data_IF_926586382859
#
_entry.id   IF_926586382859
#
_cell.length_a   1.000
_cell.length_b   1.000
_cell.length_c   1.000
_cell.angle_alpha   90.00
_cell.angle_beta   90.00
_cell.angle_gamma   90.00
#
_symmetry.space_group_name_H-M   'P 1'
#
loop_
_entity.id
_entity.type
_entity.pdbx_description
1 polymer ?
#
# COMPACT_ATOMS: atom_id res chain seq x y z
N UNK A 1 -54.00 -18.46 13.63
CA UNK A 1 -52.66 -17.19 14.26
C UNK A 1 -51.53 -18.01 14.46
N UNK A 2 -51.24 -19.25 14.87
CA UNK A 2 -49.82 -19.82 14.86
C UNK A 2 -48.66 -19.96 13.98
N UNK A 3 -49.46 -20.81 12.72
CA UNK A 3 -48.65 -20.80 11.55
C UNK A 3 -48.01 -19.80 10.51
N UNK A 4 -49.55 -18.71 10.79
CA UNK A 4 -48.98 -17.21 9.99
C UNK A 4 -47.92 -16.47 10.76
N UNK A 5 -47.70 -16.63 12.03
CA UNK A 5 -46.75 -16.24 12.73
C UNK A 5 -45.27 -16.99 12.69
N UNK A 6 -45.49 -18.13 11.93
CA UNK A 6 -43.67 -18.87 12.13
C UNK A 6 -43.95 -18.27 10.49
N UNK A 7 -44.67 -18.75 9.26
CA UNK A 7 -44.30 -17.95 8.14
C UNK A 7 -43.44 -17.22 8.01
N UNK A 8 -43.52 -15.85 8.79
CA UNK A 8 -43.43 -14.66 8.54
C UNK A 8 -41.83 -14.20 9.56
N UNK A 9 -41.67 -14.83 10.24
CA UNK A 9 -40.23 -15.43 10.88
C UNK A 9 -39.16 -16.18 10.07
N UNK A 10 -39.16 -17.08 9.41
CA UNK A 10 -38.61 -17.44 8.14
C UNK A 10 -38.43 -16.89 7.16
N UNK A 11 -39.71 -16.20 6.89
CA UNK A 11 -39.64 -15.10 5.42
C UNK A 11 -38.49 -14.10 5.97
N UNK A 12 -38.90 -13.83 6.95
CA UNK A 12 -37.86 -12.57 7.89
C UNK A 12 -36.43 -13.00 7.83
N UNK A 13 -36.41 -13.91 7.94
CA UNK A 13 -35.03 -15.03 8.41
C UNK A 13 -33.96 -15.22 7.16
N UNK A 14 -35.07 -15.37 6.12
CA UNK A 14 -34.45 -15.90 4.66
C UNK A 14 -33.86 -14.15 4.01
N UNK A 15 -35.04 -12.97 4.15
CA UNK A 15 -34.31 -11.72 4.49
C UNK A 15 -33.30 -11.11 4.81
N UNK A 16 -33.32 -10.87 5.53
CA UNK A 16 -31.89 -11.21 6.93
C UNK A 16 -30.46 -11.52 6.21
N UNK A 17 -31.04 -13.07 5.47
CA UNK A 17 -29.35 -13.55 4.98
C UNK A 17 -29.06 -12.83 3.76
N UNK A 18 -29.79 -12.48 2.64
CA UNK A 18 -29.64 -12.02 1.58
C UNK A 18 -28.63 -10.85 1.57
N UNK A 19 -28.95 -9.94 2.29
CA UNK A 19 -28.22 -8.73 2.13
C UNK A 19 -26.95 -8.77 2.81
N UNK A 20 -26.40 -9.68 3.47
CA UNK A 20 -25.06 -9.58 3.31
C UNK A 20 -23.97 -10.00 2.87
N UNK A 21 -24.48 -10.66 0.90
CA UNK A 21 -24.07 -11.26 0.11
C UNK A 21 -23.80 -9.80 -0.98
N UNK A 22 -24.04 -8.56 -0.97
CA UNK A 22 -24.35 -7.24 -1.69
C UNK A 22 -23.83 -6.46 -1.72
N UNK A 23 -22.42 -6.60 -0.80
CA UNK A 23 -21.81 -5.61 -0.17
C UNK A 23 -20.21 -5.15 -1.12
N UNK A 24 -20.33 -5.41 -2.05
CA UNK A 24 -19.03 -5.00 -2.95
C UNK A 24 -19.82 -5.18 -4.40
N UNK A 25 -19.49 -4.46 -4.97
CA UNK A 25 -20.21 -3.88 -7.04
C UNK A 25 -19.20 -5.26 -7.29
N UNK A 26 -18.13 -4.83 -7.17
CA UNK A 26 -17.61 -5.92 -8.10
C UNK A 26 -16.19 -6.05 -7.02
N UNK A 27 -15.92 -7.66 -6.71
CA UNK A 27 -14.77 -8.18 -6.02
C UNK A 27 -12.90 -8.18 -6.69
N UNK A 28 -12.52 -7.65 -5.85
CA UNK A 28 -10.88 -8.35 -6.62
C UNK A 28 -10.54 -9.19 -6.46
N UNK A 29 -9.78 -10.42 -7.27
CA UNK A 29 -9.76 -11.27 -7.63
C UNK A 29 -8.69 -11.97 -6.28
N UNK A 30 -8.59 -12.56 -4.86
CA UNK A 30 -7.62 -12.97 -4.36
C UNK A 30 -6.81 -13.63 -4.71
N UNK A 31 -5.51 -13.33 -4.02
CA UNK A 31 -4.32 -13.76 -4.97
C UNK A 31 -2.85 -13.11 -4.79
N UNK A 32 -2.21 -13.75 -5.22
CA UNK A 32 -0.44 -13.13 -4.65
C UNK A 32 -0.04 -12.51 -6.28
N UNK A 33 0.17 -11.31 -6.21
CA UNK A 33 0.76 -10.76 -7.56
C UNK A 33 2.42 -10.12 -7.19
N UNK A 34 2.99 -10.62 -8.44
CA UNK A 34 4.32 -10.16 -7.95
C UNK A 34 5.00 -9.51 -9.60
N UNK A 35 6.50 -9.37 -9.42
CA UNK A 35 7.38 -8.07 -10.45
C UNK A 35 7.76 -9.65 -11.18
N UNK A 36 8.17 -10.65 -10.26
CA UNK A 36 9.37 -11.74 -10.67
C UNK A 36 8.23 -13.05 -11.14
N UNK A 37 7.01 -12.91 -10.76
CA UNK A 37 6.28 -14.21 -11.89
C UNK A 37 5.74 -13.03 -13.20
N UNK A 38 5.93 -12.09 -13.11
CA UNK A 38 5.61 -11.38 -14.05
C UNK A 38 3.78 -10.82 -14.19
N UNK A 39 3.35 -11.24 -13.10
CA UNK A 39 1.51 -11.30 -12.72
C UNK A 39 1.45 -9.20 -12.15
N UNK A 40 2.70 -8.59 -12.28
CA UNK A 40 2.61 -7.42 -12.03
C UNK A 40 3.66 -6.79 -12.45
N UNK A 41 3.83 -5.16 -12.66
CA UNK A 41 4.66 -4.64 -13.39
C UNK A 41 5.65 -3.57 -12.04
N UNK A 42 6.75 -3.41 -12.45
CA UNK A 42 7.57 -2.23 -10.88
C UNK A 42 6.53 -0.83 -11.32
N UNK A 43 7.39 0.03 -10.97
CA UNK A 43 6.97 1.38 -10.31
C UNK A 43 8.13 2.18 -10.56
N UNK A 44 7.62 3.36 -10.39
CA UNK A 44 8.62 4.51 -9.81
C UNK A 44 7.89 5.06 -9.16
N UNK A 45 8.56 5.80 -7.55
CA UNK A 45 8.47 6.53 -6.64
C UNK A 45 8.35 8.17 -6.98
N UNK A 46 8.29 9.21 -5.84
CA UNK A 46 8.77 10.20 -5.51
C UNK A 46 8.23 10.49 -4.06
N UNK A 47 9.27 10.78 -3.43
CA UNK A 47 9.04 11.60 -1.90
C UNK A 47 8.92 13.22 -2.10
N UNK A 48 8.14 14.01 -1.82
CA UNK A 48 7.88 15.23 -1.72
C UNK A 48 8.42 16.46 -0.65
N UNK A 49 9.34 16.94 -0.78
CA UNK A 49 10.03 17.77 0.67
C UNK A 49 8.55 18.75 0.90
N UNK A 50 7.64 18.47 1.62
CA UNK A 50 6.71 19.45 1.48
C UNK A 50 6.75 20.75 2.58
N UNK A 51 7.60 20.84 3.07
CA UNK A 51 8.42 22.38 3.52
C UNK A 51 9.57 22.52 3.89
N UNK A 52 10.13 21.65 2.37
CA UNK A 52 11.57 22.43 1.71
C UNK A 52 12.57 21.70 2.92
N UNK A 53 12.29 21.02 3.86
CA UNK A 53 13.91 20.88 4.90
C UNK A 53 14.64 19.55 4.40
N UNK A 54 14.21 18.65 3.52
CA UNK A 54 14.88 17.58 3.05
C UNK A 54 13.97 16.26 3.08
N UNK A 55 15.23 15.27 3.44
CA UNK A 55 14.45 13.65 3.21
C UNK A 55 13.66 13.47 4.53
N UNK A 56 13.02 12.30 4.99
CA UNK A 56 12.88 12.10 6.37
C UNK A 56 12.12 12.82 7.32
N UNK A 57 11.92 14.09 6.35
CA UNK A 57 10.64 14.57 7.77
C UNK A 57 9.25 14.91 7.91
N UNK A 58 9.07 15.06 8.88
CA UNK A 58 7.15 15.03 9.42
C UNK A 58 6.75 16.02 8.25
N UNK A 59 5.55 15.77 7.57
CA UNK A 59 4.39 15.70 6.76
C UNK A 59 5.04 15.70 5.16
N UNK A 60 6.80 15.47 4.49
CA UNK A 60 6.67 14.75 3.48
C UNK A 60 6.10 13.68 3.03
N UNK A 61 5.68 13.71 1.78
CA UNK A 61 4.37 12.51 1.51
C UNK A 61 4.89 11.96 -0.09
N UNK A 62 4.68 10.84 0.10
CA UNK A 62 4.69 9.44 -1.14
C UNK A 62 3.91 9.59 -1.83
N UNK A 63 4.45 8.90 -3.23
CA UNK A 63 3.80 8.79 -4.29
C UNK A 63 4.28 7.93 -5.26
N UNK A 64 3.90 6.97 -4.89
CA UNK A 64 4.33 5.91 -6.04
C UNK A 64 3.08 5.12 -7.13
N UNK A 65 3.47 5.24 -8.31
CA UNK A 65 2.91 4.14 -9.89
C UNK A 65 3.83 3.59 -10.63
N UNK A 66 2.87 2.45 -10.50
CA UNK A 66 3.60 1.46 -11.69
C UNK A 66 3.99 1.89 -13.16
N UNK A 67 4.92 1.42 -13.28
CA UNK A 67 5.55 2.05 -15.18
C UNK A 67 6.05 0.70 -15.95
N UNK A 68 5.08 0.90 -17.50
CA UNK A 68 5.59 0.14 -17.94
C UNK A 68 6.38 0.65 -18.97
N UNK A 69 6.97 1.50 -18.80
CA UNK A 69 8.27 2.04 -19.72
C UNK A 69 7.69 3.17 -20.85
N UNK A 70 6.33 3.56 -20.89
CA UNK A 70 5.77 4.94 -21.65
C UNK A 70 5.02 5.51 -20.76
N UNK A 71 3.87 4.92 -19.90
CA UNK A 71 2.89 5.64 -18.60
C UNK A 71 3.34 5.22 -17.61
N UNK A 72 3.31 6.20 -16.68
CA UNK A 72 2.82 5.84 -15.08
C UNK A 72 1.49 5.42 -15.24
N UNK A 73 1.07 4.65 -13.61
CA UNK A 73 -0.19 4.36 -13.17
C UNK A 73 -0.96 3.19 -13.66
N UNK A 74 -0.53 2.74 -14.63
CA UNK A 74 -1.21 1.79 -15.46
C UNK A 74 -1.39 0.13 -14.99
N UNK A 75 -0.90 -0.07 -14.06
CA UNK A 75 -1.59 -1.35 -12.96
C UNK A 75 -1.52 -0.73 -11.62
N UNK A 76 -0.83 -0.12 -10.96
CA UNK A 76 -1.32 0.50 -9.70
C UNK A 76 -0.87 1.73 -9.37
N UNK A 77 -1.24 2.23 -8.24
CA UNK A 77 -1.03 3.57 -7.99
C UNK A 77 -1.38 3.79 -6.17
N UNK A 78 -0.16 4.35 -5.88
CA UNK A 78 -0.08 4.81 -3.90
C UNK A 78 0.44 5.93 -3.76
N UNK A 79 -0.48 6.49 -2.99
CA UNK A 79 -0.16 7.91 -3.07
C UNK A 79 -0.64 8.56 -1.83
N UNK A 80 -0.26 9.97 -1.36
CA UNK A 80 -0.88 10.85 -0.57
C UNK A 80 -0.82 10.34 0.85
N UNK A 81 0.22 9.47 1.19
CA UNK A 81 0.90 9.01 2.79
C UNK A 81 1.50 10.36 2.80
N UNK A 82 1.42 10.29 4.38
CA UNK A 82 3.13 11.87 4.81
C UNK A 82 3.32 10.93 6.00
N UNK A 83 4.59 11.13 6.05
CA UNK A 83 5.69 10.81 7.30
C UNK A 83 5.06 11.88 8.93
N UNK A 84 5.03 10.79 9.28
CA UNK A 84 4.34 10.80 10.89
C UNK A 84 5.42 12.16 11.77
N UNK A 85 4.90 12.49 12.69
CA UNK A 85 5.50 13.64 13.76
C UNK A 85 6.84 13.19 13.85
N UNK A 86 7.27 11.69 13.63
CA UNK A 86 8.23 11.52 14.44
C UNK A 86 9.43 11.73 13.79
N UNK A 87 8.67 11.78 12.30
CA UNK A 87 9.79 11.67 11.38
C UNK A 87 10.53 10.21 11.05
N UNK A 88 11.96 10.16 10.01
CA UNK A 88 12.68 8.79 9.97
C UNK A 88 13.16 8.59 11.11
N UNK A 89 13.73 7.91 11.90
CA UNK A 89 13.88 7.85 12.89
C UNK A 89 15.34 6.71 12.73
N UNK A 90 16.68 7.16 12.64
CA UNK A 90 17.62 6.40 12.72
C UNK A 90 17.90 4.83 13.74
N UNK A 91 17.85 3.71 13.56
CA UNK A 91 17.56 2.27 14.34
C UNK A 91 19.39 1.53 14.44
N UNK A 92 19.43 2.07 13.34
CA UNK A 92 20.99 1.33 13.73
C UNK A 92 22.13 2.62 12.52
N UNK A 93 23.49 2.26 12.87
CA UNK A 93 24.72 2.98 12.49
C UNK A 93 25.65 2.02 12.38
N UNK A 94 26.99 2.06 11.49
CA UNK A 94 27.65 1.53 11.03
C UNK A 94 28.50 2.56 10.32
N UNK A 95 29.45 3.19 10.84
CA UNK A 95 30.35 4.80 9.93
C UNK A 95 31.74 4.33 10.70
N UNK A 96 32.44 4.06 9.95
CA UNK A 96 34.13 4.54 10.10
C UNK A 96 34.96 6.04 10.28
N UNK A 97 35.93 5.73 10.84
CA UNK A 97 36.66 7.25 10.77
C UNK A 97 36.74 7.83 9.60
N UNK A 98 36.72 7.01 8.61
CA UNK A 98 36.64 8.14 6.87
C UNK A 98 35.29 8.31 6.42
N UNK A 99 34.39 8.32 7.25
CA UNK A 99 32.84 8.43 6.83
C UNK A 99 32.26 7.39 5.80
N UNK A 100 33.07 6.23 5.82
CA UNK A 100 32.04 5.09 5.41
C UNK A 100 31.22 4.03 6.25
N UNK A 101 30.56 3.46 5.37
CA UNK A 101 29.65 2.32 5.88
C UNK A 101 27.90 2.55 5.63
N UNK A 102 27.44 3.11 7.00
CA UNK A 102 25.45 2.70 6.63
C UNK A 102 24.96 3.79 7.63
N UNK A 103 23.49 4.27 7.63
CA UNK A 103 23.23 4.29 8.47
C UNK A 103 21.14 3.58 8.39
N UNK A 104 20.67 2.86 8.96
CA UNK A 104 19.45 2.06 8.96
C UNK A 104 18.44 3.55 9.58
N UNK A 105 16.85 3.17 8.77
CA UNK A 105 16.17 4.59 9.08
C UNK A 105 14.73 3.79 9.22
N UNK A 106 14.01 3.49 10.32
CA UNK A 106 12.40 3.27 10.05
C UNK A 106 11.54 5.07 10.18
N UNK A 107 11.01 4.80 9.06
CA UNK A 107 9.75 6.18 8.70
C UNK A 107 8.44 5.39 8.84
N UNK A 108 7.51 5.79 9.41
CA UNK A 108 6.11 5.73 9.97
C UNK A 108 5.08 6.77 8.80
N UNK A 109 4.55 6.04 8.15
CA UNK A 109 3.50 6.90 7.17
C UNK A 109 1.97 7.29 7.82
N UNK A 110 1.32 8.02 7.88
CA UNK A 110 -0.30 8.11 8.09
C UNK A 110 -0.70 8.74 6.84
N UNK A 111 -2.38 7.99 6.56
CA UNK A 111 -3.20 8.52 5.54
C UNK A 111 -2.35 7.72 4.50
N UNK A 112 -3.51 8.02 2.52
CA UNK A 112 -2.71 7.75 1.73
C UNK A 112 -4.24 7.16 1.55
N UNK A 113 -3.63 6.51 0.07
CA UNK A 113 -4.60 5.97 -1.07
C UNK A 113 -4.58 5.03 -2.01
N UNK A 114 -4.85 4.11 -2.30
CA UNK A 114 -3.93 3.14 -3.51
C UNK A 114 -5.20 3.14 -4.45
N UNK A 115 -5.11 2.92 -5.82
CA UNK A 115 -5.62 2.37 -6.79
C UNK A 115 -4.90 0.88 -7.71
N UNK A 116 -5.54 0.19 -8.06
CA UNK A 116 -5.82 -1.03 -9.05
C UNK A 116 -6.45 -1.31 -10.10
N UNK A 117 -6.09 -1.20 -11.28
CA UNK A 117 -6.72 -1.20 -12.52
C UNK A 117 -7.75 -2.25 -12.99
N UNK A 118 -8.83 -2.22 -12.65
CA UNK A 118 -10.28 -3.24 -12.57
C UNK A 118 -9.78 -3.70 -14.24
N UNK A 119 -8.99 -3.65 -15.38
CA UNK A 119 -8.53 -4.43 -16.36
C UNK A 119 -7.44 -5.36 -16.08
N UNK A 120 -6.92 -5.16 -15.00
CA UNK A 120 -5.66 -6.27 -14.82
C UNK A 120 -6.09 -8.02 -13.98
N UNK A 121 -5.28 -8.35 -14.18
CA UNK A 121 -5.32 -10.22 -14.03
C UNK A 121 -6.22 -9.74 -12.72
N UNK A 122 -6.17 -9.32 -11.55
CA UNK A 122 -7.09 -8.79 -10.37
C UNK A 122 -8.02 -8.42 -10.36
N UNK A 123 -8.81 -8.05 -11.57
CA UNK A 123 -9.90 -7.47 -11.64
C UNK A 123 -11.15 -8.26 -12.33
N UNK A 124 -12.04 -7.44 -13.00
CA UNK A 124 -13.25 -8.37 -13.82
C UNK A 124 -13.31 -7.91 -14.79
N UNK A 125 -12.96 -6.42 -15.25
CA UNK A 125 -12.86 -5.22 -16.31
C UNK A 125 -14.18 -4.67 -16.38
N UNK A 126 -14.42 -5.12 -14.63
CA UNK A 126 -15.79 -3.70 -14.97
C UNK A 126 -15.66 -2.22 -13.83
N UNK A 127 -14.66 -2.36 -13.34
CA UNK A 127 -14.68 -1.13 -12.41
C UNK A 127 -13.23 -1.20 -12.11
N UNK A 128 -12.60 0.27 -11.79
CA UNK A 128 -11.17 -0.18 -10.76
C UNK A 128 -11.13 0.17 -9.64
N UNK A 129 -10.21 -0.81 -8.52
CA UNK A 129 -10.55 -0.96 -7.28
C UNK A 129 -9.96 0.47 -6.67
N UNK A 130 -10.53 1.36 -5.44
CA UNK A 130 -9.87 1.97 -4.98
C UNK A 130 -9.77 1.30 -3.49
N UNK A 131 -8.84 2.61 -2.31
CA UNK A 131 -9.11 2.47 -0.70
C UNK A 131 -8.38 3.35 -0.67
N UNK A 132 -8.08 3.11 1.17
CA UNK A 132 -7.30 3.86 1.83
C UNK A 132 -6.46 3.10 2.42
N UNK A 133 -5.36 3.86 2.58
CA UNK A 133 -4.01 3.16 3.54
C UNK A 133 -4.32 2.89 5.11
N UNK A 134 -4.39 1.72 5.43
CA UNK A 134 -4.21 1.53 6.95
C UNK A 134 -2.60 1.69 7.89
N UNK A 135 -2.18 1.21 7.16
CA UNK A 135 -0.72 0.72 7.66
C UNK A 135 0.37 1.29 6.14
N UNK A 136 1.27 1.87 6.30
CA UNK A 136 2.55 2.28 5.97
C UNK A 136 3.79 2.17 6.36
N UNK A 137 5.01 1.76 6.06
CA UNK A 137 6.41 1.58 7.10
C UNK A 137 7.04 1.19 6.14
N UNK A 138 8.75 2.25 6.10
CA UNK A 138 9.59 2.75 5.46
C UNK A 138 10.95 2.01 6.28
N UNK A 139 11.77 1.05 5.47
CA UNK A 139 12.64 0.91 6.06
C UNK A 139 14.11 1.18 5.27
N UNK A 140 14.41 2.21 5.75
CA UNK A 140 15.50 2.82 4.53
C UNK A 140 17.32 2.65 4.92
N UNK A 141 18.21 2.19 3.99
CA UNK A 141 19.61 2.02 4.37
C UNK A 141 19.96 3.28 3.47
N UNK A 142 20.61 4.20 4.15
CA UNK A 142 21.60 4.92 3.38
C UNK A 142 22.73 4.38 3.31
N UNK A 143 23.78 4.42 2.47
CA UNK A 143 25.04 3.72 2.18
C UNK A 143 26.02 4.97 2.28
N UNK A 144 27.18 5.07 2.46
CA UNK A 144 28.03 6.45 2.57
C UNK A 144 29.52 5.93 1.99
N UNK A 145 30.08 6.73 1.62
CA UNK A 145 31.27 6.66 0.81
C UNK A 145 31.95 7.56 1.55
N UNK A 146 33.50 7.52 2.03
CA UNK A 146 33.80 8.93 2.14
C UNK A 146 33.09 10.14 2.71
N UNK A 147 32.01 9.84 3.71
CA UNK A 147 31.19 11.08 4.33
C UNK A 147 29.98 10.95 2.97
N UNK A 148 30.65 10.64 2.03
CA UNK A 148 29.24 11.00 0.46
C UNK A 148 28.09 9.67 0.98
N UNK A 149 26.78 10.72 0.06
CA UNK A 149 25.67 9.51 -0.05
C UNK A 149 26.36 8.52 -1.17
N UNK A 150 26.33 7.07 -0.94
CA UNK A 150 26.26 6.55 -2.62
C UNK A 150 25.14 5.70 -2.96
N UNK A 151 24.67 5.78 -2.54
CA UNK A 151 23.28 4.46 -2.43
C UNK A 151 22.18 4.73 -1.06
N UNK A 152 21.07 4.83 -1.56
CA UNK A 152 19.67 4.75 -0.73
C UNK A 152 18.99 3.28 -0.90
N UNK A 153 18.57 2.77 -0.37
CA UNK A 153 17.88 1.42 -0.22
C UNK A 153 16.42 1.40 0.25
N UNK A 154 15.56 1.17 -0.18
CA UNK A 154 14.02 0.93 1.30
C UNK A 154 13.31 -0.25 0.72
N UNK A 155 12.89 -0.77 2.24
CA UNK A 155 11.87 -1.97 2.02
C UNK A 155 10.65 -1.29 2.56
N UNK A 156 9.06 -1.21 2.12
CA UNK A 156 8.27 -0.71 2.13
C UNK A 156 7.24 -1.93 2.58
N UNK A 157 6.67 -2.03 3.90
CA UNK A 157 5.41 -2.41 3.94
C UNK A 157 4.20 -1.65 4.13
N UNK A 158 2.88 -2.14 3.28
CA UNK A 158 1.47 -1.61 3.14
C UNK A 158 0.39 -2.14 3.58
N UNK A 159 -0.48 -1.87 4.63
CA UNK A 159 -1.34 -2.20 4.23
C UNK A 159 -3.03 -1.49 4.06
N UNK A 160 -3.76 -1.85 3.29
CA UNK A 160 -4.51 -0.98 2.57
C UNK A 160 -6.24 -1.64 2.34
N UNK A 161 -6.87 -1.22 2.44
CA UNK A 161 -8.53 -1.37 2.91
C UNK A 161 -9.75 -1.05 1.70
N UNK A 162 -9.98 -2.06 1.13
CA UNK A 162 -10.75 -1.28 -0.55
C UNK A 162 -11.79 -0.42 0.30
N UNK A 163 -12.22 0.47 -0.62
CA UNK A 163 -13.60 1.57 -0.05
C UNK A 163 -14.91 1.08 -0.25
N UNK A 164 -15.23 0.12 -1.47
CA UNK A 164 -16.48 -0.42 -2.01
C UNK A 164 -16.29 -2.01 -1.29
N UNK A 165 -15.34 -2.70 -0.45
CA UNK A 165 -15.02 -3.80 -0.21
C UNK A 165 -14.59 -4.02 1.07
N UNK A 166 -15.22 -3.75 1.97
CA UNK A 166 -14.35 -3.65 3.34
C UNK A 166 -14.32 -4.64 4.24
N UNK A 167 -14.55 -6.17 3.53
CA UNK A 167 -13.73 -7.40 4.30
C UNK A 167 -12.64 -7.86 2.90
N UNK A 168 -12.36 -6.82 1.99
CA UNK A 168 -11.26 -6.83 1.25
C UNK A 168 -9.81 -6.22 1.81
N UNK A 169 -8.78 -6.55 1.64
CA UNK A 169 -7.55 -5.77 1.75
C UNK A 169 -6.68 -6.03 1.15
N UNK A 170 -5.49 -5.22 1.33
CA UNK A 170 -4.15 -5.25 0.30
C UNK A 170 -3.20 -5.48 1.30
N UNK A 171 -2.04 -6.43 1.57
CA UNK A 171 -0.87 -6.35 2.04
C UNK A 171 0.28 -6.46 0.64
N UNK A 172 0.57 -5.12 1.32
CA UNK A 172 2.18 -5.02 -0.18
C UNK A 172 3.06 -4.99 0.56
N UNK A 173 3.93 -5.46 0.35
CA UNK A 173 5.40 -5.74 -0.05
C UNK A 173 6.43 -5.32 -1.09
N UNK A 174 7.25 -4.43 -0.76
CA UNK A 174 8.22 -3.47 -1.57
C UNK A 174 9.17 -3.87 -1.53
N UNK A 175 10.32 -4.83 -1.71
CA UNK A 175 11.45 -5.60 -0.93
C UNK A 175 12.22 -4.91 -1.72
N UNK A 176 12.61 -3.53 -2.85
CA UNK A 176 13.47 -2.65 -2.81
C UNK A 176 13.22 -1.00 -3.84
N UNK A 177 13.43 -0.51 -3.07
CA UNK A 177 13.13 0.65 -4.06
C UNK A 177 14.71 1.45 -3.63
N UNK A 178 15.02 2.06 -5.03
CA UNK A 178 16.52 2.70 -5.19
C UNK A 178 16.04 4.18 -5.84
N UNK A 179 17.50 4.81 -4.70
CA UNK A 179 17.23 6.11 -4.97
C UNK A 179 17.85 6.72 -6.44
N UNK A 180 17.08 7.38 -7.23
CA UNK A 180 17.96 7.61 -8.49
C UNK A 180 18.34 8.98 -8.47
N UNK A 181 17.35 10.05 -8.18
CA UNK A 181 18.11 11.50 -7.93
C UNK A 181 16.88 12.14 -6.66
N UNK A 182 18.18 12.88 -5.84
CA UNK A 182 17.28 14.33 -5.62
C UNK A 182 17.46 15.53 -5.57
N UNK A 183 16.79 16.52 -4.73
CA UNK A 183 17.08 18.37 -5.03
C UNK A 183 18.42 18.30 -4.00
N UNK A 184 19.24 18.80 -4.93
CA UNK A 184 19.99 19.15 -4.81
C UNK A 184 21.93 18.34 -4.98
N UNK A 185 21.19 17.13 -6.29
CA UNK A 185 22.49 16.78 -6.53
C UNK A 185 23.04 17.22 -7.68
N UNK A 186 22.98 18.57 -8.27
CA UNK A 186 23.26 19.07 -9.21
C UNK A 186 22.48 18.50 -10.65
N UNK A 187 22.29 17.17 -10.79
CA UNK A 187 21.93 16.57 -12.03
C UNK A 187 20.16 17.38 -12.51
N UNK A 188 20.09 17.37 -13.85
CA UNK A 188 18.68 17.54 -13.76
C UNK A 188 18.15 16.98 -13.04
N UNK A 189 16.23 17.12 -12.78
CA UNK A 189 15.64 15.47 -12.62
C UNK A 189 15.14 15.36 -13.59
N UNK A 190 15.32 13.53 -13.53
CA UNK A 190 14.38 12.60 -14.42
C UNK A 190 12.92 12.79 -14.95
N UNK A 191 12.63 12.83 -15.79
CA UNK A 191 11.11 12.90 -16.84
C UNK A 191 10.44 11.72 -16.19
N UNK A 192 9.27 11.56 -16.27
CA UNK A 192 8.93 10.32 -15.82
C UNK A 192 8.75 9.82 -14.80
N UNK A 193 8.56 10.75 -14.00
CA UNK A 193 8.13 10.00 -12.51
C UNK A 193 6.77 10.81 -11.87
N UNK A 194 6.35 9.91 -10.81
CA UNK A 194 5.48 10.56 -10.38
C UNK A 194 5.87 12.31 -9.84
N UNK A 195 4.57 12.63 -10.32
CA UNK A 195 4.65 14.23 -9.77
C UNK A 195 4.97 13.96 -8.22
N UNK A 196 5.78 15.26 -7.75
CA UNK A 196 5.58 15.61 -5.94
C UNK A 196 4.01 15.69 -5.62
N UNK A 197 3.68 15.65 -4.73
CA UNK A 197 2.21 16.03 -4.19
C UNK A 197 3.19 17.24 -3.60
N UNK A 198 1.82 17.80 -2.82
CA UNK A 198 2.29 18.94 -1.74
C UNK A 198 2.24 20.49 -2.22
N UNK A 199 2.26 20.42 -3.61
CA UNK A 199 2.82 21.89 -4.48
C UNK A 199 4.45 21.78 -4.49
N UNK A 200 4.73 20.91 -4.13
CA UNK A 200 6.48 20.26 -3.52
C UNK A 200 7.10 20.61 -5.02
N UNK A 201 8.33 21.84 -4.96
CA UNK A 201 9.20 21.26 -6.09
C UNK A 201 10.57 20.86 -6.21
N UNK A 202 10.63 20.18 -5.19
CA UNK A 202 11.62 19.10 -4.87
C UNK A 202 11.33 18.12 -3.52
N UNK A 203 12.18 17.21 -3.92
CA UNK A 203 11.79 15.53 -3.34
C UNK A 203 13.08 14.70 -3.32
N UNK A 204 13.16 13.53 -3.55
CA UNK A 204 13.62 12.23 -3.86
C UNK A 204 12.97 11.76 -5.38
N UNK A 205 13.52 11.09 -6.16
CA UNK A 205 12.98 10.07 -7.09
C UNK A 205 13.34 8.28 -7.16
N UNK A 206 12.51 7.60 -7.05
CA UNK A 206 12.97 6.28 -6.75
C UNK A 206 12.69 5.32 -8.22
N UNK A 207 13.38 4.02 -8.50
CA UNK A 207 13.03 2.99 -8.66
C UNK A 207 12.37 2.15 -8.06
N UNK A 208 11.33 1.41 -8.17
CA UNK A 208 10.72 0.56 -7.38
C UNK A 208 10.66 -0.85 -8.22
N UNK A 209 11.24 -2.26 -7.49
CA UNK A 209 11.05 -3.25 -8.27
C UNK A 209 10.61 -3.97 -7.07
N UNK A 210 10.83 -5.51 -7.43
CA UNK A 210 10.24 -6.59 -6.82
C UNK A 210 9.10 -6.54 -5.61
N UNK A 211 8.16 -5.90 -6.22
CA UNK A 211 6.73 -6.08 -5.37
C UNK A 211 6.30 -7.44 -5.57
N UNK A 212 5.76 -7.17 -4.52
CA UNK A 212 4.63 -8.26 -4.56
C UNK A 212 3.24 -7.73 -3.40
N UNK A 213 2.10 -8.00 -4.10
CA UNK A 213 0.91 -7.77 -3.93
C UNK A 213 0.42 -8.37 -3.21
N UNK A 214 -0.37 -8.68 -2.41
CA UNK A 214 -1.39 -10.22 -1.37
C UNK A 214 -2.92 -8.93 -1.73
N UNK A 215 -4.05 -9.46 -2.55
CA UNK A 215 -5.47 -9.63 -2.34
C UNK A 215 -6.05 -10.39 -1.44
N UNK A 216 -6.71 -10.24 -0.43
CA UNK A 216 -7.28 -10.95 0.61
C UNK A 216 -8.41 -10.42 0.90
N UNK A 217 -9.53 -11.12 0.29
CA UNK A 217 -10.88 -11.21 0.74
C UNK A 217 -11.12 -11.99 1.59
N UNK A 218 -11.32 -12.10 2.88
CA UNK A 218 -12.13 -13.36 3.81
C UNK A 218 -13.34 -12.72 4.00
N UNK A 219 -14.33 -12.58 3.26
CA UNK A 219 -15.76 -13.36 3.96
C UNK A 219 -15.68 -13.75 4.85
N UNK A 220 -14.86 -13.60 6.37
CA UNK A 220 -15.52 -14.82 7.73
C UNK A 220 -16.76 -14.00 7.55
N UNK A 221 -17.89 -14.59 6.96
CA UNK A 221 -19.11 -14.95 7.94
C UNK A 221 -18.72 -15.38 9.21
N UNK A 222 -18.71 -14.33 10.07
CA UNK A 222 -18.72 -14.52 11.67
C UNK A 222 -20.05 -15.37 11.57
N UNK A 223 -20.51 -16.79 11.39
CA UNK A 223 -21.65 -17.91 11.38
C UNK A 223 -22.21 -16.95 12.68
N UNK A 224 -23.27 -17.00 12.71
CA UNK A 224 -24.26 -16.46 13.65
C UNK A 224 -24.36 -18.08 14.63
N UNK A 225 -23.72 -18.35 15.30
CA UNK A 225 -23.49 -19.69 15.57
C UNK A 225 -24.18 -18.79 16.96
N UNK A 226 -25.75 -19.56 17.43
CA UNK A 226 -26.30 -19.47 18.48
C UNK A 226 -25.86 -20.18 19.53
N UNK A 227 -25.68 -20.04 20.66
CA UNK A 227 -25.34 -20.32 21.80
C UNK A 227 -26.12 -22.22 22.09
N UNK A 228 -27.16 -22.65 20.96
CA UNK A 228 -27.90 -23.67 20.78
C UNK A 228 -27.02 -24.51 20.07
N UNK A 229 -26.59 -23.79 18.85
CA UNK A 229 -25.58 -24.60 18.14
C UNK A 229 -24.17 -25.27 18.40
N UNK A 230 -23.60 -24.40 19.65
CA UNK A 230 -22.33 -24.60 20.52
C UNK A 230 -23.00 -25.89 20.83
N UNK A 231 -23.96 -25.98 21.78
CA UNK A 231 -24.30 -26.91 23.04
C UNK A 231 -23.92 -28.22 22.39
N UNK A 232 -24.63 -28.26 20.81
CA UNK A 232 -25.02 -29.41 20.40
C UNK A 232 -23.75 -30.35 19.97
N UNK A 233 -22.91 -29.77 19.72
CA UNK A 233 -21.54 -30.32 19.30
C UNK A 233 -20.62 -30.76 20.53
N UNK A 234 -21.21 -30.42 21.91
CA UNK A 234 -20.50 -31.02 23.39
C UNK A 234 -21.59 -32.22 23.53
N UNK A 235 -22.19 -32.91 22.73
CA UNK A 235 -23.52 -34.04 23.57
C UNK A 235 -23.16 -35.28 23.21
#
# INVERSE_FOLDING_TARGET
>A
MKLLRMFLVVALAMLVSSVVAAQCAHQPVPGSYKTLDGTMIGGRASEAFCSGAGPGVPGNTQNAESWNGAALGTQWKIWGMAIDAAGAVETARSINSSGTGWIDYVTNYAGGFFWLSGSHTWGDGLGDFSGTITYYNVGTKVSYFMGMIVGVTSNITLRGQFADCPYCFIDYSLANSMLIWKTGDGAPMPANYPPFLCGANGGELHDICCVTLNIVCDPTATETSTWGAIKDLYR
#
